data_IF_361649111315
#
_entry.id   IF_361649111315
#
_cell.length_a   1.000
_cell.length_b   1.000
_cell.length_c   1.000
_cell.angle_alpha   90.00
_cell.angle_beta   90.00
_cell.angle_gamma   90.00
#
_symmetry.space_group_name_H-M   'P 1'
#
loop_
_entity.id
_entity.type
_entity.pdbx_description
1 polymer ?
#
# COMPACT_ATOMS: atom_id res chain seq x y z
N UNK A 1 -4.32 22.75 29.89
CA UNK A 1 -4.72 22.10 28.32
C UNK A 1 -3.97 21.06 27.91
N UNK A 2 -3.77 19.43 28.06
CA UNK A 2 -2.93 18.71 27.65
C UNK A 2 -3.04 18.77 26.07
N UNK A 3 -3.18 19.43 25.20
CA UNK A 3 -3.49 18.93 23.62
C UNK A 3 -2.04 18.02 23.13
N UNK A 4 -0.88 18.71 23.62
CA UNK A 4 0.17 17.92 22.76
C UNK A 4 0.28 16.05 23.18
N UNK A 5 -0.24 15.48 23.63
CA UNK A 5 -0.35 14.04 24.26
C UNK A 5 -0.77 13.62 23.07
N UNK A 6 -2.18 14.39 22.91
CA UNK A 6 -3.25 13.39 22.32
C UNK A 6 -2.87 13.69 20.61
N UNK A 7 -2.29 14.68 20.01
CA UNK A 7 -1.97 14.90 18.99
C UNK A 7 -0.90 13.45 18.30
N UNK A 8 0.08 13.29 19.21
CA UNK A 8 1.10 12.51 18.92
C UNK A 8 0.73 10.95 19.37
N UNK A 9 -0.50 10.72 20.16
CA UNK A 9 -1.00 9.22 20.24
C UNK A 9 -1.76 8.65 18.76
N UNK A 10 -2.50 9.89 18.41
CA UNK A 10 -3.60 9.66 17.22
C UNK A 10 -1.81 9.00 15.78
N UNK A 11 -0.75 10.20 16.10
CA UNK A 11 0.17 9.70 15.01
C UNK A 11 0.71 8.29 15.09
N UNK A 12 0.99 7.75 16.17
CA UNK A 12 1.11 6.27 16.77
C UNK A 12 0.30 5.50 16.32
N UNK A 13 -1.09 5.57 16.77
CA UNK A 13 -2.03 4.46 16.45
C UNK A 13 -2.20 4.49 14.65
N UNK A 14 -1.99 5.48 14.51
CA UNK A 14 -2.13 5.48 12.63
C UNK A 14 -1.44 4.43 11.85
N UNK A 15 -0.20 5.20 12.74
CA UNK A 15 1.12 3.90 11.81
C UNK A 15 0.93 3.00 12.32
N UNK A 16 1.33 2.77 13.34
CA UNK A 16 0.54 1.02 13.85
C UNK A 16 -0.22 0.49 13.14
N UNK A 17 -1.35 1.38 12.47
CA UNK A 17 -2.30 1.08 11.45
C UNK A 17 -1.76 0.39 10.07
N UNK A 18 -1.48 1.49 9.91
CA UNK A 18 -0.61 1.22 8.27
C UNK A 18 0.48 -0.14 8.06
N UNK A 19 0.92 0.22 9.71
CA UNK A 19 2.35 -1.56 9.63
C UNK A 19 1.66 -2.45 9.59
N UNK A 20 -0.10 -2.65 10.56
CA UNK A 20 -0.55 -4.00 10.35
C UNK A 20 -1.21 -4.08 9.06
N UNK A 21 -1.75 -3.42 8.76
CA UNK A 21 -2.24 -3.57 6.80
C UNK A 21 -1.26 -3.89 5.91
N UNK A 22 0.35 -3.51 6.13
CA UNK A 22 1.13 -4.03 5.09
C UNK A 22 1.68 -5.42 5.85
N UNK A 23 1.31 -5.32 7.36
CA UNK A 23 2.38 -6.72 7.53
C UNK A 23 1.54 -7.88 7.09
N UNK A 24 -0.23 -7.80 6.79
CA UNK A 24 -1.36 -8.56 6.90
C UNK A 24 -1.07 -8.52 5.40
N UNK A 25 -0.77 -7.96 4.43
CA UNK A 25 -0.36 -8.26 2.84
C UNK A 25 0.46 -8.86 2.41
N UNK A 26 1.63 -8.53 2.75
CA UNK A 26 2.77 -9.71 3.04
C UNK A 26 2.45 -11.23 3.69
N UNK A 27 2.10 -10.87 4.61
CA UNK A 27 1.71 -12.59 5.27
C UNK A 27 0.68 -13.09 4.24
N UNK A 28 -0.34 -12.34 3.67
CA UNK A 28 -1.33 -13.18 2.28
C UNK A 28 -0.45 -12.94 1.05
N UNK A 29 0.40 -12.51 0.88
CA UNK A 29 1.70 -13.19 -0.11
C UNK A 29 2.49 -14.34 -0.27
N UNK A 30 2.72 -14.68 1.24
CA UNK A 30 3.04 -16.15 1.36
C UNK A 30 1.80 -17.17 0.77
N UNK A 31 0.47 -16.56 1.64
CA UNK A 31 -0.55 -17.66 1.40
C UNK A 31 -0.53 -18.10 -0.19
N UNK A 32 -0.24 -16.94 -1.45
CA UNK A 32 -0.75 -16.96 -1.86
C UNK A 32 0.56 -17.91 -3.11
N UNK A 33 1.72 -17.79 -2.38
CA UNK A 33 3.34 -18.83 -2.82
C UNK A 33 2.93 -20.08 -2.23
N UNK A 34 2.23 -20.42 -0.94
CA UNK A 34 2.05 -21.70 -0.83
C UNK A 34 1.09 -22.49 -1.53
N UNK A 35 -0.40 -21.72 -1.51
CA UNK A 35 -1.39 -21.75 -3.08
C UNK A 35 -0.35 -22.27 -4.19
N UNK A 36 0.45 -21.89 -4.79
CA UNK A 36 0.87 -21.87 -6.14
C UNK A 36 1.75 -23.07 -6.11
N UNK A 37 2.73 -22.94 -4.85
CA UNK A 37 3.10 -24.24 -4.77
C UNK A 37 2.58 -25.77 -4.46
N UNK A 38 1.57 -25.74 -4.00
CA UNK A 38 1.00 -27.14 -3.55
C UNK A 38 -0.17 -27.39 -5.31
N UNK A 39 -0.51 -26.38 -5.66
CA UNK A 39 -1.37 -26.77 -7.01
C UNK A 39 -0.05 -26.84 -8.16
N UNK A 40 0.99 -26.64 -8.18
CA UNK A 40 2.47 -26.98 -9.12
C UNK A 40 2.47 -28.36 -9.26
N UNK A 41 2.37 -28.85 -7.47
CA UNK A 41 3.22 -30.41 -7.34
C UNK A 41 1.78 -31.24 -7.79
N UNK A 42 0.43 -30.77 -7.92
CA UNK A 42 -0.58 -31.57 -8.42
C UNK A 42 -0.81 -31.98 -9.60
N UNK A 43 0.33 -30.94 -10.60
CA UNK A 43 -0.49 -30.98 -12.00
C UNK A 43 0.36 -31.45 -12.85
N UNK A 44 1.44 -32.18 -12.17
CA UNK A 44 2.38 -33.02 -12.93
C UNK A 44 1.65 -34.45 -13.51
N UNK A 45 0.51 -34.14 -13.39
CA UNK A 45 -0.65 -34.93 -13.98
C UNK A 45 -1.10 -35.22 -15.20
N UNK A 46 -1.13 -34.00 -15.85
CA UNK A 46 -1.93 -33.03 -17.23
C UNK A 46 -1.25 -32.58 -17.88
N UNK A 47 -0.41 -32.94 -18.06
CA UNK A 47 0.38 -32.12 -19.48
C UNK A 47 0.37 -32.15 -20.97
N UNK A 48 -1.14 -31.31 -21.22
CA UNK A 48 -0.78 -31.44 -22.75
C UNK A 48 -1.47 -29.88 -23.52
N UNK A 49 -2.36 -28.86 -22.51
CA UNK A 49 -2.34 -27.23 -23.10
C UNK A 49 -2.77 -26.38 -21.84
N UNK A 50 -1.67 -26.47 -21.45
CA UNK A 50 -1.50 -24.65 -21.14
C UNK A 50 -2.31 -23.49 -22.12
N UNK A 51 -2.69 -22.49 -21.74
CA UNK A 51 -2.83 -21.36 -22.53
C UNK A 51 -1.54 -21.15 -23.17
N UNK A 52 -1.86 -20.86 -24.37
CA UNK A 52 -0.18 -19.96 -25.07
C UNK A 52 0.23 -18.66 -24.56
N UNK A 53 1.49 -18.46 -24.91
CA UNK A 53 2.37 -17.38 -24.93
C UNK A 53 1.95 -16.18 -24.81
N UNK A 54 0.94 -15.80 -25.70
CA UNK A 54 0.12 -14.80 -25.83
C UNK A 54 -0.49 -14.30 -24.41
N UNK A 55 -0.97 -15.49 -23.56
CA UNK A 55 -2.23 -14.92 -22.34
C UNK A 55 -0.76 -14.45 -21.20
N UNK A 56 0.63 -15.43 -21.29
CA UNK A 56 1.41 -14.86 -20.09
C UNK A 56 1.86 -13.62 -20.65
N UNK A 57 2.32 -12.87 -22.06
CA UNK A 57 2.63 -11.79 -22.16
C UNK A 57 1.66 -10.70 -21.74
N UNK A 58 0.52 -10.85 -21.79
CA UNK A 58 -0.65 -9.93 -21.71
C UNK A 58 -0.57 -9.60 -20.05
N UNK A 59 -0.78 -10.97 -18.92
CA UNK A 59 -0.46 -10.75 -17.60
C UNK A 59 0.67 -10.22 -17.21
N UNK A 60 1.97 -10.15 -17.93
CA UNK A 60 3.08 -9.40 -17.97
C UNK A 60 3.31 -8.19 -17.67
N UNK A 61 2.15 -7.19 -19.13
CA UNK A 61 2.18 -6.14 -19.35
C UNK A 61 1.46 -5.50 -18.56
N UNK A 62 0.05 -5.92 -18.02
CA UNK A 62 -0.75 -5.73 -17.01
C UNK A 62 -0.12 -5.65 -15.96
N UNK A 63 1.23 -6.59 -15.12
CA UNK A 63 1.81 -7.08 -14.36
C UNK A 63 2.85 -5.83 -14.08
N UNK A 64 3.61 -5.31 -15.24
CA UNK A 64 4.42 -4.01 -15.00
C UNK A 64 3.16 -2.60 -15.07
N UNK A 65 2.05 -2.29 -16.02
CA UNK A 65 1.28 -1.66 -15.85
C UNK A 65 1.03 -0.84 -14.16
N UNK A 66 0.60 -2.38 -13.74
CA UNK A 66 0.18 -2.15 -12.14
C UNK A 66 1.38 -1.49 -11.09
N UNK A 67 2.61 -2.08 -11.53
CA UNK A 67 3.56 -1.76 -10.97
C UNK A 67 4.16 -0.50 -11.35
N UNK A 68 4.36 -0.06 -12.29
CA UNK A 68 4.22 1.65 -12.77
C UNK A 68 3.04 2.66 -12.18
N UNK A 69 1.93 2.03 -11.98
CA UNK A 69 0.72 2.83 -12.00
C UNK A 69 0.85 2.53 -10.03
N UNK A 70 1.00 1.68 -9.50
CA UNK A 70 0.92 2.29 -7.99
C UNK A 70 2.37 3.16 -7.47
N UNK A 71 3.25 3.36 -7.94
CA UNK A 71 4.23 4.30 -7.72
C UNK A 71 3.75 5.94 -8.59
N UNK A 72 3.11 5.59 -9.42
CA UNK A 72 2.43 6.95 -10.10
C UNK A 72 1.18 7.45 -9.24
N UNK A 73 0.56 6.65 -9.11
CA UNK A 73 -0.87 6.72 -7.82
C UNK A 73 -0.37 7.55 -6.70
N UNK A 74 0.50 6.91 -6.06
CA UNK A 74 1.20 6.98 -4.87
C UNK A 74 1.71 8.56 -5.03
N UNK A 75 2.51 8.70 -6.05
CA UNK A 75 3.16 10.39 -6.12
C UNK A 75 2.28 11.24 -6.79
N UNK A 76 1.27 11.03 -7.66
CA UNK A 76 -0.11 11.99 -8.08
C UNK A 76 -0.86 12.57 -6.70
N UNK A 77 -1.50 11.36 -5.61
CA UNK A 77 -2.25 11.37 -4.75
C UNK A 77 -1.01 12.31 -3.84
N UNK A 78 0.28 12.12 -3.81
CA UNK A 78 0.82 12.84 -2.35
C UNK A 78 0.94 14.18 -3.07
N UNK A 79 0.65 14.29 -4.23
CA UNK A 79 1.28 16.34 -4.98
C UNK A 79 0.27 17.20 -4.52
N UNK A 80 -0.87 16.19 -5.04
CA UNK A 80 -2.22 17.43 -4.52
C UNK A 80 -2.13 18.26 -3.21
N UNK A 81 -2.38 19.21 -2.99
CA UNK A 81 -2.49 20.49 -2.37
C UNK A 81 -3.98 19.64 -1.42
N UNK A 82 -3.37 19.77 0.03
CA UNK A 82 -4.40 19.08 0.94
C UNK A 82 -5.43 20.07 0.90
N UNK A 83 -5.95 21.06 0.39
CA UNK A 83 -6.47 22.84 0.37
C UNK A 83 -8.12 22.84 -0.02
N UNK A 84 -8.28 21.84 -0.84
CA UNK A 84 -9.47 21.84 -1.35
C UNK A 84 -10.99 21.86 -0.79
N UNK A 85 -11.55 22.56 -0.31
CA UNK A 85 -13.15 22.01 0.74
C UNK A 85 -13.45 20.79 0.82
N UNK A 86 -13.07 20.10 1.80
CA UNK A 86 -13.29 19.42 2.13
C UNK A 86 -15.30 18.71 2.11
N UNK A 87 -15.11 18.17 0.53
CA UNK A 87 -16.59 17.35 0.07
C UNK A 87 -16.84 16.51 1.19
N UNK A 88 -17.74 16.60 2.09
CA UNK A 88 -17.65 15.96 3.18
C UNK A 88 -18.67 14.96 2.97
N UNK A 89 -17.41 13.70 2.83
CA UNK A 89 -18.27 12.37 2.59
C UNK A 89 -18.00 12.16 4.42
N UNK A 90 -19.24 11.75 4.60
CA UNK A 90 -19.58 11.79 6.02
C UNK A 90 -19.37 10.43 6.62
N UNK A 91 -17.79 10.26 6.83
CA UNK A 91 -17.30 8.50 7.18
C UNK A 91 -16.84 8.56 8.58
N UNK A 92 -16.71 9.72 9.27
CA UNK A 92 -16.62 10.25 10.61
C UNK A 92 -18.03 10.42 11.43
N UNK A 93 -18.45 9.69 12.67
CA UNK A 93 -19.04 10.05 13.90
C UNK A 93 -18.66 11.82 13.73
N UNK A 94 -20.20 12.22 14.36
CA UNK A 94 -20.15 13.16 14.36
C UNK A 94 -19.34 13.70 16.03
N UNK A 95 -19.24 13.33 16.77
CA UNK A 95 -18.21 13.46 17.76
C UNK A 95 -17.17 13.54 17.03
N UNK A 96 -16.52 12.74 16.42
CA UNK A 96 -14.71 12.99 15.73
C UNK A 96 -14.91 14.25 14.77
N UNK A 97 -16.32 14.56 14.17
CA UNK A 97 -16.15 15.93 13.41
C UNK A 97 -16.10 17.68 14.46
N UNK A 98 -16.62 16.95 15.59
CA UNK A 98 -16.57 18.00 16.59
C UNK A 98 -15.22 18.27 17.27
N UNK A 99 -14.72 17.18 17.33
CA UNK A 99 -13.39 16.89 17.82
C UNK A 99 -12.19 18.10 16.99
N UNK A 100 -12.72 17.60 15.67
CA UNK A 100 -11.39 17.78 14.31
C UNK A 100 -11.81 19.48 14.13
N UNK A 101 -13.18 20.07 14.49
CA UNK A 101 -13.77 21.08 14.37
C UNK A 101 -12.87 22.47 15.43
N UNK A 102 -12.98 21.31 16.62
CA UNK A 102 -12.27 21.96 17.84
C UNK A 102 -10.43 21.83 17.91
N UNK A 103 -10.50 21.09 16.88
CA UNK A 103 -9.03 20.90 17.32
C UNK A 103 -7.64 22.29 16.68
N UNK A 104 -6.45 22.52 16.84
CA UNK A 104 -5.68 23.48 16.32
C UNK A 104 -5.65 22.80 14.64
N UNK A 105 -5.09 24.31 14.51
CA UNK A 105 -5.18 24.27 12.95
C UNK A 105 -3.70 23.76 12.45
N UNK A 106 -2.76 23.42 13.23
CA UNK A 106 -1.57 22.47 12.76
C UNK A 106 -2.59 21.40 12.80
N UNK A 107 -3.15 20.68 13.98
CA UNK A 107 -3.44 19.01 14.09
C UNK A 107 -4.45 19.04 13.16
N UNK A 108 -5.41 20.00 12.61
CA UNK A 108 -6.05 19.96 11.47
C UNK A 108 -5.36 19.53 10.12
N UNK A 109 -4.90 20.14 10.18
CA UNK A 109 -3.54 20.21 8.91
C UNK A 109 -2.84 18.92 8.90
N UNK A 110 -2.29 18.14 9.90
CA UNK A 110 -1.83 17.01 9.88
C UNK A 110 -2.50 15.98 9.76
N UNK A 111 -3.74 15.52 10.34
CA UNK A 111 -4.65 14.20 10.41
C UNK A 111 -4.88 14.30 8.94
N UNK A 112 -5.23 15.55 8.08
CA UNK A 112 -5.81 15.52 6.55
C UNK A 112 -4.49 15.04 5.81
N UNK A 113 -3.29 15.92 5.75
CA UNK A 113 -1.78 15.44 4.99
C UNK A 113 -1.81 13.81 5.66
N UNK A 114 -2.17 13.25 6.45
CA UNK A 114 -2.12 12.03 6.96
C UNK A 114 -2.77 10.66 6.17
N UNK A 115 -4.19 10.94 6.33
CA UNK A 115 -5.45 10.60 6.02
C UNK A 115 -5.20 10.25 4.31
N UNK A 116 -4.56 11.30 3.41
CA UNK A 116 -4.32 11.38 2.20
C UNK A 116 -3.12 10.68 1.85
N UNK A 117 -1.75 10.79 2.79
CA UNK A 117 -0.98 9.45 2.84
C UNK A 117 -1.54 8.13 2.86
N UNK A 118 -2.40 8.09 3.94
CA UNK A 118 -2.90 6.42 4.49
C UNK A 118 -3.81 6.31 2.75
N UNK A 119 -3.95 6.86 2.52
CA UNK A 119 -4.90 6.17 1.06
C UNK A 119 -3.98 5.87 -0.20
N UNK A 120 -3.34 6.85 -0.66
CA UNK A 120 -2.66 6.91 -1.32
C UNK A 120 -1.52 5.38 -1.02
N UNK A 121 -1.05 5.11 0.01
CA UNK A 121 -0.59 3.80 0.20
C UNK A 121 -1.02 2.19 0.33
N UNK A 122 -2.38 2.78 1.16
CA UNK A 122 -3.17 1.44 0.75
C UNK A 122 -3.69 1.28 -0.87
N UNK A 123 -3.55 1.96 -1.75
CA UNK A 123 -3.63 1.88 -2.91
C UNK A 123 -2.37 1.67 -3.75
N UNK A 124 -1.41 2.11 -2.98
CA UNK A 124 0.04 1.65 -3.69
C UNK A 124 0.11 0.23 -3.74
N UNK A 125 -0.15 -0.13 -2.44
CA UNK A 125 -0.24 -1.76 -1.87
C UNK A 125 -1.00 -2.78 -2.42
N UNK A 126 -2.58 -1.98 -2.67
CA UNK A 126 -3.08 -2.99 -3.16
C UNK A 126 -2.91 -3.15 -5.12
N UNK A 127 -2.45 -2.28 -5.61
CA UNK A 127 -2.09 -2.22 -6.74
C UNK A 127 -0.67 -3.41 -7.01
N UNK A 128 0.23 -3.44 -5.81
CA UNK A 128 1.40 -4.18 -5.94
C UNK A 128 1.11 -5.74 -5.25
N UNK A 129 -0.17 -6.10 -4.95
CA UNK A 129 -0.77 -7.03 -5.03
C UNK A 129 -1.66 -7.68 -5.84
N UNK A 130 -1.77 -6.62 -6.58
CA UNK A 130 -2.87 -7.36 -7.88
C UNK A 130 -1.60 -8.08 -8.84
N UNK A 131 -0.27 -7.39 -8.43
CA UNK A 131 0.87 -8.17 -9.65
C UNK A 131 1.17 -9.95 -9.02
N UNK A 132 1.03 -9.97 -7.47
CA UNK A 132 0.79 -11.54 -7.38
C UNK A 132 -0.02 -12.15 -7.46
N UNK A 133 -1.11 -11.74 -7.62
CA UNK A 133 -2.67 -12.42 -8.00
C UNK A 133 -2.60 -12.65 -9.69
N UNK A 134 -1.89 -11.78 -10.31
CA UNK A 134 -1.50 -12.07 -11.83
C UNK A 134 -0.80 -13.46 -12.17
N UNK A 135 0.24 -13.34 -11.23
CA UNK A 135 1.31 -14.51 -11.12
C UNK A 135 0.97 -15.20 -10.55
N UNK A 136 0.37 -15.75 -9.68
CA UNK A 136 -0.49 -16.74 -9.38
C UNK A 136 -1.64 -17.42 -9.47
N UNK A 137 -2.41 -16.84 -11.00
CA UNK A 137 -3.93 -16.75 -11.91
C UNK A 137 -2.96 -17.47 -12.88
N UNK A 138 -1.55 -17.05 -13.39
CA UNK A 138 -0.99 -17.71 -14.48
C UNK A 138 -0.23 -19.04 -14.07
N UNK A 139 0.64 -19.33 -12.87
CA UNK A 139 0.66 -20.12 -11.94
C UNK A 139 -0.52 -21.61 -11.99
N UNK A 140 -1.10 -21.14 -11.48
CA UNK A 140 -2.65 -21.83 -11.33
C UNK A 140 -3.20 -22.85 -12.83
N UNK A 141 -2.64 -21.68 -13.81
CA UNK A 141 -3.18 -21.89 -15.39
C UNK A 141 -2.16 -22.99 -15.78
N UNK A 142 -0.91 -22.23 -15.89
CA UNK A 142 0.20 -23.10 -16.62
C UNK A 142 0.82 -24.52 -16.03
N UNK A 143 0.55 -24.73 -14.30
CA UNK A 143 1.02 -25.46 -13.52
C UNK A 143 1.91 -25.57 -12.97
N UNK A 144 2.92 -24.45 -13.32
CA UNK A 144 4.62 -24.21 -13.41
C UNK A 144 4.20 -23.04 -12.02
N UNK A 145 5.29 -23.29 -11.26
CA UNK A 145 5.65 -22.40 -9.66
C UNK A 145 6.37 -21.61 -10.22
N UNK A 146 7.45 -22.11 -10.90
CA UNK A 146 8.57 -20.85 -11.83
C UNK A 146 8.29 -19.74 -11.92
N UNK A 147 6.94 -20.22 -12.86
CA UNK A 147 6.55 -18.57 -13.67
C UNK A 147 5.52 -17.75 -12.79
N UNK A 148 5.56 -18.48 -11.74
CA UNK A 148 4.55 -17.47 -10.42
C UNK A 148 5.93 -16.59 -9.82
N UNK A 149 6.80 -17.29 -9.27
CA UNK A 149 8.30 -16.36 -8.81
C UNK A 149 8.28 -14.86 -9.43
N UNK A 150 8.66 -15.11 -10.81
CA UNK A 150 8.64 -13.06 -11.00
C UNK A 150 7.78 -12.64 -10.50
N UNK A 151 6.37 -12.56 -10.84
CA UNK A 151 5.42 -12.08 -10.46
C UNK A 151 5.50 -11.41 -8.68
N UNK A 152 5.83 -12.63 -7.83
CA UNK A 152 5.53 -12.70 -6.68
C UNK A 152 7.08 -12.01 -5.73
N UNK A 153 8.47 -11.91 -6.87
CA UNK A 153 9.61 -11.45 -6.40
C UNK A 153 9.36 -9.56 -6.29
N UNK A 154 8.63 -9.97 -7.25
CA UNK A 154 8.49 -7.79 -7.93
C UNK A 154 7.24 -7.67 -7.20
N UNK A 155 6.10 -8.04 -6.75
CA UNK A 155 5.15 -8.12 -5.56
C UNK A 155 5.67 -7.37 -4.35
N UNK A 156 6.45 -8.37 -4.11
CA UNK A 156 6.60 -8.15 -2.76
C UNK A 156 7.79 -6.88 -2.42
N UNK A 157 8.92 -6.93 -3.57
CA UNK A 157 9.94 -5.67 -3.44
C UNK A 157 9.30 -4.74 -3.37
N UNK A 158 7.72 -4.49 -4.37
CA UNK A 158 6.92 -2.91 -4.51
C UNK A 158 6.27 -3.17 -3.00
N UNK A 159 5.87 -3.89 -2.26
CA UNK A 159 5.32 -4.07 -0.85
C UNK A 159 6.54 -3.50 0.19
N UNK A 160 7.52 -3.83 -0.29
CA UNK A 160 8.58 -3.92 0.77
C UNK A 160 9.03 -2.13 0.17
N UNK A 161 9.40 -1.76 -0.58
CA UNK A 161 9.47 -0.17 -1.52
C UNK A 161 8.39 1.12 -0.66
N UNK A 162 6.98 0.27 -0.74
CA UNK A 162 6.09 0.81 0.26
C UNK A 162 5.82 0.29 1.34
N UNK A 163 7.13 0.16 2.20
CA UNK A 163 7.44 -0.08 3.83
C UNK A 163 6.27 1.35 4.16
N UNK A 164 5.47 1.27 5.23
CA UNK A 164 4.94 2.54 5.93
C UNK A 164 5.86 3.44 7.25
N UNK A 165 7.20 4.36 6.76
CA UNK A 165 7.79 4.79 6.96
C UNK A 165 7.30 6.63 7.43
N UNK A 166 7.31 6.43 8.63
CA UNK A 166 7.53 8.19 9.29
C UNK A 166 9.14 8.70 8.76
N UNK A 167 9.38 9.90 8.24
CA UNK A 167 10.05 10.90 8.09
C UNK A 167 9.69 11.33 9.14
N UNK A 168 9.79 11.30 10.17
CA UNK A 168 9.72 12.27 11.42
C UNK A 168 10.80 13.07 11.34
N UNK A 169 10.57 14.82 10.82
CA UNK A 169 10.93 15.87 10.46
C UNK A 169 12.35 15.75 11.76
N UNK A 170 12.96 15.36 12.09
CA UNK A 170 14.11 15.85 12.70
C UNK A 170 14.19 17.38 12.81
N UNK A 171 13.45 17.67 13.68
CA UNK A 171 13.53 19.23 13.88
C UNK A 171 15.04 19.62 13.84
N UNK A 172 15.41 20.59 12.16
CA UNK A 172 16.58 20.86 12.90
C UNK A 172 16.20 22.03 13.36
N UNK A 173 16.72 22.19 14.81
CA UNK A 173 16.42 22.78 15.58
C UNK A 173 17.25 24.32 14.56
N UNK A 174 17.26 25.14 13.91
CA UNK A 174 17.86 26.36 13.42
C UNK A 174 18.14 27.28 14.48
N UNK A 175 18.81 27.00 15.35
CA UNK A 175 20.21 26.79 16.41
C UNK A 175 20.85 27.97 16.07
N UNK A 176 21.02 28.15 14.52
CA UNK A 176 21.98 28.51 13.89
C UNK A 176 21.84 30.36 14.19
N UNK A 177 22.23 31.14 15.92
CA UNK A 177 22.89 31.81 15.60
C UNK A 177 22.70 33.35 15.46
N UNK A 178 21.81 33.67 16.42
CA UNK A 178 22.24 35.40 16.74
C UNK A 178 23.85 35.45 17.65
N UNK A 179 24.54 35.20 16.87
CA UNK A 179 25.96 36.33 17.69
C UNK A 179 26.41 36.80 16.33
#
# INVERSE_FOLDING_TARGET
MDTPKTAQQLVRQYLMIGRIIWGALVLASGVYAYVAYIMSAQKELSADQGPGDVFFQILVLLSVGMAISSILAKNWMLSRPVGGEPNHVKVMSDDQQRAIAEADPQTKAFILAYSQWLVAHIVALALAESVIIFGLVWSMVSGRFSEFMPFWLGGVLLMAWHFPRLRVGSGRRSDRRRY
#
